data_IF_172114841421
#
_entry.id   IF_172114841421
#
_cell.length_a   1.000
_cell.length_b   1.000
_cell.length_c   1.000
_cell.angle_alpha   90.00
_cell.angle_beta   90.00
_cell.angle_gamma   90.00
#
_symmetry.space_group_name_H-M   'P 1'
#
loop_
_entity.id
_entity.type
_entity.pdbx_description
1 polymer ?
#
# COMPACT_ATOMS: atom_id res chain seq x y z
N UNK A 1 -13.27 16.82 15.29
CA UNK A 1 -11.84 17.57 15.37
C UNK A 1 -10.61 16.76 14.90
N UNK A 2 -10.58 16.77 13.93
CA UNK A 2 -9.48 16.25 13.37
C UNK A 2 -8.42 17.52 13.16
N UNK A 3 -7.68 17.61 14.62
CA UNK A 3 -6.96 18.36 14.25
C UNK A 3 -5.59 17.68 13.67
N UNK A 4 -4.66 18.28 12.70
CA UNK A 4 -3.28 18.11 12.06
C UNK A 4 -2.93 16.89 12.12
N UNK A 5 -3.13 16.19 11.60
CA UNK A 5 -2.51 14.92 11.87
C UNK A 5 -2.05 14.16 10.10
N UNK A 6 -1.06 15.23 10.07
CA UNK A 6 0.41 14.14 8.86
C UNK A 6 0.55 13.02 9.35
N UNK A 7 0.22 11.69 9.05
CA UNK A 7 0.76 10.57 9.30
C UNK A 7 1.41 9.88 8.28
N UNK A 8 2.86 10.14 8.75
CA UNK A 8 3.75 9.59 7.80
C UNK A 8 4.16 8.20 8.13
N UNK A 9 4.01 7.35 6.97
CA UNK A 9 4.57 6.05 7.35
C UNK A 9 5.64 5.65 6.29
N UNK A 10 6.77 5.98 7.36
CA UNK A 10 8.26 5.71 6.28
C UNK A 10 8.16 4.20 7.08
N UNK A 11 7.62 2.96 5.47
CA UNK A 11 8.38 1.85 5.63
C UNK A 11 10.29 1.61 5.82
N UNK A 12 10.65 0.92 6.89
CA UNK A 12 11.69 0.29 7.13
C UNK A 12 13.11 1.45 7.73
N UNK A 13 13.68 1.41 8.88
CA UNK A 13 14.93 1.57 8.94
C UNK A 13 15.75 0.66 8.08
N UNK A 14 16.22 1.81 7.00
CA UNK A 14 17.12 1.11 6.05
C UNK A 14 16.93 1.94 4.83
N UNK A 15 18.26 2.62 4.21
CA UNK A 15 17.92 4.32 3.15
C UNK A 15 17.90 4.01 1.83
N UNK A 16 17.39 2.99 1.56
CA UNK A 16 16.43 2.80 0.53
C UNK A 16 14.95 2.49 0.07
N UNK A 17 14.50 3.00 -0.29
CA UNK A 17 12.95 2.65 -0.97
C UNK A 17 12.00 2.79 -0.12
N UNK A 18 11.54 4.19 0.26
CA UNK A 18 10.33 4.79 0.75
C UNK A 18 9.56 5.02 0.19
N UNK A 19 8.31 4.60 0.17
CA UNK A 19 6.75 5.14 -0.29
C UNK A 19 6.74 6.16 0.67
N UNK A 20 6.30 7.29 0.26
CA UNK A 20 5.62 8.22 1.34
C UNK A 20 4.38 8.44 0.80
N UNK A 21 3.94 8.04 1.69
CA UNK A 21 2.23 8.21 1.74
C UNK A 21 1.72 9.36 2.76
N UNK A 22 1.10 10.65 2.65
CA UNK A 22 0.82 11.25 3.39
C UNK A 22 -0.83 11.25 2.88
N UNK A 23 -1.51 11.77 4.34
CA UNK A 23 -2.81 11.63 4.55
C UNK A 23 -3.16 12.52 5.11
N UNK A 24 -4.03 13.90 4.47
CA UNK A 24 -4.73 15.26 5.53
C UNK A 24 -5.94 15.43 5.22
N UNK A 25 -6.58 15.86 6.20
CA UNK A 25 -8.35 16.09 6.00
C UNK A 25 -8.51 17.33 4.35
N UNK A 26 -9.54 17.14 4.04
CA UNK A 26 -9.95 17.96 2.55
C UNK A 26 -11.56 18.24 2.51
N UNK A 27 -12.16 19.08 2.12
CA UNK A 27 -13.19 18.91 1.54
C UNK A 27 -13.66 18.38 1.09
N UNK A 28 -12.78 17.77 -0.11
CA UNK A 28 -13.31 16.30 -1.01
C UNK A 28 -12.23 15.56 -1.15
N UNK A 29 -12.40 14.15 -1.67
CA UNK A 29 -11.38 13.04 -1.74
C UNK A 29 -10.61 14.00 -3.12
N UNK A 30 -8.94 13.25 -3.00
CA UNK A 30 -8.12 14.37 -3.89
C UNK A 30 -6.96 13.33 -4.21
N UNK A 31 -6.50 12.49 -4.97
CA UNK A 31 -4.83 12.14 -4.97
C UNK A 31 -3.79 13.00 -5.71
N UNK A 32 -3.31 13.34 -5.19
CA UNK A 32 -1.57 13.59 -5.51
C UNK A 32 -0.72 12.72 -5.39
N UNK A 33 -0.03 12.65 -6.67
CA UNK A 33 1.43 12.27 -6.52
C UNK A 33 2.59 12.62 -7.09
N UNK A 34 3.81 12.23 -6.41
CA UNK A 34 4.62 12.70 -7.17
C UNK A 34 6.02 11.77 -7.32
N UNK A 35 7.08 12.36 -7.81
CA UNK A 35 8.62 10.97 -8.15
C UNK A 35 8.01 10.28 -9.10
N UNK A 36 7.82 9.19 -9.38
CA UNK A 36 8.15 8.32 -10.48
C UNK A 36 6.50 8.39 -10.73
N UNK A 37 6.36 8.64 -12.73
CA UNK A 37 5.15 8.32 -13.12
C UNK A 37 3.85 7.33 -12.89
N UNK A 38 2.81 7.51 -12.62
CA UNK A 38 2.04 6.49 -12.41
C UNK A 38 1.15 6.27 -13.61
N UNK A 39 1.18 5.25 -14.16
CA UNK A 39 0.56 5.33 -16.07
C UNK A 39 -1.20 5.40 -15.49
N UNK A 40 -2.11 5.46 -16.12
CA UNK A 40 -3.61 5.24 -15.76
C UNK A 40 -4.24 5.96 -15.75
N UNK A 41 -5.35 6.09 -15.04
CA UNK A 41 -7.04 6.71 -15.00
C UNK A 41 -6.34 6.69 -13.15
N UNK A 42 -6.39 7.83 -12.67
CA UNK A 42 -6.34 8.18 -11.14
C UNK A 42 -7.63 7.04 -10.17
N UNK A 43 -8.77 7.02 -10.72
CA UNK A 43 -9.79 6.33 -10.03
C UNK A 43 -9.15 4.43 -10.05
N UNK A 44 -8.34 4.06 -11.17
CA UNK A 44 -7.45 3.11 -10.81
C UNK A 44 -6.42 2.62 -10.23
N UNK A 45 -6.35 3.88 -9.31
CA UNK A 45 -5.00 3.29 -8.62
C UNK A 45 -5.23 3.03 -6.88
N UNK A 46 -4.48 2.12 -6.30
CA UNK A 46 -4.95 1.30 -5.24
C UNK A 46 -5.22 1.97 -4.05
N UNK A 47 -4.36 3.14 -4.02
CA UNK A 47 -4.87 4.21 -2.71
C UNK A 47 -6.27 4.47 -3.06
N UNK A 48 -6.62 5.40 -3.70
CA UNK A 48 -8.03 5.43 -4.45
C UNK A 48 -9.43 4.83 -3.74
N UNK A 49 -8.95 3.51 -4.31
CA UNK A 49 -9.78 2.30 -4.56
C UNK A 49 -10.04 1.95 -3.05
N UNK A 50 -8.50 1.64 -2.03
CA UNK A 50 -8.86 1.43 -0.81
C UNK A 50 -9.32 2.43 0.18
N UNK A 51 -9.69 3.90 -0.28
CA UNK A 51 -10.09 4.55 0.91
C UNK A 51 -11.81 4.58 0.36
N UNK A 52 -12.14 4.32 -0.92
CA UNK A 52 -13.26 4.10 -1.37
C UNK A 52 -14.20 2.77 -0.94
N UNK A 53 -12.86 1.48 -0.63
CA UNK A 53 -13.61 0.47 -0.40
C UNK A 53 -14.19 0.47 1.50
N UNK A 54 -12.96 1.36 2.21
CA UNK A 54 -13.32 1.47 3.25
C UNK A 54 -14.58 2.16 3.69
N UNK A 55 -14.93 3.40 2.93
CA UNK A 55 -15.99 4.20 2.63
C UNK A 55 -17.50 3.43 2.16
N UNK A 56 -17.21 2.75 2.21
CA UNK A 56 -18.13 1.86 1.27
C UNK A 56 -19.17 1.11 3.40
N UNK A 57 -17.83 1.22 4.46
CA UNK A 57 -18.83 0.52 5.27
C UNK A 57 -18.41 1.53 6.20
N UNK A 58 -17.66 2.44 6.45
CA UNK A 58 -17.21 3.19 7.52
C UNK A 58 -17.92 4.92 7.04
N UNK A 59 -18.07 5.53 8.10
CA UNK A 59 -18.47 7.04 7.66
C UNK A 59 -17.12 7.96 7.51
N UNK A 60 -16.13 8.43 6.55
CA UNK A 60 -15.15 8.64 6.34
C UNK A 60 -15.24 10.02 5.87
N UNK A 61 -14.75 11.05 6.72
CA UNK A 61 -14.70 12.31 6.07
C UNK A 61 -13.49 12.21 4.80
N UNK A 62 -13.86 13.48 3.94
CA UNK A 62 -12.77 13.69 2.70
C UNK A 62 -11.96 13.56 2.80
N UNK A 63 -10.62 13.47 2.10
CA UNK A 63 -9.33 13.17 3.01
C UNK A 63 -8.19 13.76 1.65
N UNK A 64 -7.38 14.48 1.77
CA UNK A 64 -6.30 14.45 0.54
C UNK A 64 -5.26 13.00 0.94
N UNK A 65 -4.91 12.70 -0.30
CA UNK A 65 -3.59 11.56 -0.08
C UNK A 65 -2.78 12.10 -1.00
N UNK A 66 -1.29 12.00 -0.37
CA UNK A 66 -0.28 12.67 -1.31
C UNK A 66 0.59 10.87 -1.33
N UNK A 67 1.39 10.71 -2.57
CA UNK A 67 1.38 9.70 -2.82
C UNK A 67 3.14 9.70 -3.44
N UNK A 68 4.12 9.69 -2.89
CA UNK A 68 5.49 10.04 -3.26
C UNK A 68 5.93 8.53 -3.99
N UNK A 69 6.01 8.25 -5.10
CA UNK A 69 6.67 7.40 -5.64
C UNK A 69 8.01 6.97 -6.15
N UNK A 70 8.71 5.75 -5.62
CA UNK A 70 10.18 5.63 -5.79
C UNK A 70 9.99 3.91 -6.44
N UNK A 71 9.24 3.42 -5.80
CA UNK A 71 8.85 1.87 -6.71
C UNK A 71 8.45 2.11 -7.84
N UNK A 72 9.27 1.51 -9.21
CA UNK A 72 8.67 1.82 -10.64
C UNK A 72 7.64 1.03 -10.47
N UNK A 73 6.52 1.41 -11.40
CA UNK A 73 5.15 0.49 -11.77
C UNK A 73 5.72 -0.46 -12.61
N UNK A 74 5.09 -1.21 -12.51
CA UNK A 74 5.12 -2.82 -13.32
C UNK A 74 6.10 -3.73 -13.01
N UNK A 75 7.12 -3.21 -12.20
CA UNK A 75 8.84 -3.72 -11.88
C UNK A 75 8.43 -5.36 -11.19
N UNK A 76 7.36 -5.92 -10.81
CA UNK A 76 7.44 -6.79 -10.02
C UNK A 76 7.13 -6.96 -8.64
N UNK A 77 7.60 -5.74 -8.18
CA UNK A 77 8.20 -5.43 -7.36
C UNK A 77 6.85 -5.17 -6.12
N UNK A 78 5.52 -5.15 -6.61
CA UNK A 78 4.68 -5.21 -5.46
C UNK A 78 4.49 -4.04 -5.32
N UNK A 79 5.07 -2.86 -5.53
CA UNK A 79 5.32 -1.60 -4.94
C UNK A 79 3.45 -0.92 -5.00
N UNK A 80 2.25 -1.46 -5.87
CA UNK A 80 1.29 -0.74 -6.01
C UNK A 80 0.57 -1.06 -5.08
N UNK A 81 0.71 -2.64 -4.90
CA UNK A 81 0.20 -3.53 -3.61
C UNK A 81 0.63 -3.20 -2.14
N UNK A 82 1.76 -2.98 -1.75
CA UNK A 82 2.47 -1.84 -1.14
C UNK A 82 1.55 -0.74 -0.66
N UNK A 83 1.26 0.54 -1.37
CA UNK A 83 1.07 1.49 -1.43
C UNK A 83 -0.83 1.28 -1.09
N UNK A 84 -1.77 0.39 -1.18
CA UNK A 84 -2.88 0.08 -0.99
C UNK A 84 -3.04 -0.61 0.22
N UNK A 85 -2.18 -1.16 0.78
CA UNK A 85 -1.93 -2.27 2.09
C UNK A 85 -1.74 -1.06 3.24
N UNK A 86 -0.70 0.36 2.94
CA UNK A 86 -0.23 1.47 3.93
C UNK A 86 -1.46 2.25 3.68
N UNK A 87 -1.87 2.42 2.51
CA UNK A 87 -3.39 2.97 2.62
C UNK A 87 -4.09 2.92 3.58
N UNK A 88 -4.60 1.54 3.54
CA UNK A 88 -5.87 0.70 4.49
C UNK A 88 -5.61 0.98 6.05
N UNK A 89 -3.88 0.56 6.32
CA UNK A 89 -3.50 0.88 7.79
C UNK A 89 -3.48 2.08 8.20
N UNK A 90 -3.35 3.07 7.47
CA UNK A 90 -3.11 4.44 7.62
C UNK A 90 -4.73 4.90 7.93
N UNK A 91 -5.50 4.40 7.07
CA UNK A 91 -7.14 4.98 7.15
C UNK A 91 -7.76 4.59 8.50
N UNK A 92 -7.55 3.18 8.78
CA UNK A 92 -7.66 2.27 10.13
C UNK A 92 -6.94 3.68 11.25
N UNK A 93 -5.73 3.86 11.34
CA UNK A 93 -5.34 4.85 12.48
C UNK A 93 -5.89 5.77 12.49
N UNK A 94 -5.70 6.42 11.31
CA UNK A 94 -6.34 7.94 11.63
C UNK A 94 -7.62 8.30 11.76
N UNK A 95 -8.68 7.67 11.27
CA UNK A 95 -10.05 7.44 11.55
C UNK A 95 -10.39 6.10 12.82
N UNK A 96 -9.25 6.47 14.00
CA UNK A 96 -9.58 4.43 14.73
C UNK A 96 -10.52 4.02 14.30
N UNK A 97 -10.58 3.54 13.50
CA UNK A 97 -12.00 2.62 13.02
C UNK A 97 -11.81 1.08 13.44
N UNK A 98 -10.56 0.73 14.57
CA UNK A 98 -10.63 -0.28 15.14
C UNK A 98 -10.68 -1.69 14.19
N UNK A 99 -10.26 -1.64 13.08
CA UNK A 99 -10.27 -2.50 12.18
C UNK A 99 -9.04 -3.79 12.54
N UNK A 100 -9.25 -5.07 12.79
CA UNK A 100 -8.40 -6.29 13.35
C UNK A 100 -7.82 -6.09 11.62
N UNK A 101 -6.11 -6.84 12.17
CA UNK A 101 -5.57 -7.55 11.12
C UNK A 101 -6.19 -8.39 10.35
N UNK A 102 -6.83 -9.12 10.72
CA UNK A 102 -7.43 -10.30 9.87
C UNK A 102 -8.66 -9.47 8.82
N UNK A 103 -9.06 -8.25 9.55
CA UNK A 103 -10.07 -7.88 8.71
C UNK A 103 -9.75 -6.79 7.64
N UNK A 104 -8.47 -6.23 7.86
CA UNK A 104 -7.33 -5.55 6.81
C UNK A 104 -6.84 -6.27 5.79
N UNK A 105 -7.03 -7.47 6.27
CA UNK A 105 -6.50 -8.45 5.49
C UNK A 105 -7.72 -8.77 3.76
N UNK A 106 -8.95 -8.99 5.09
CA UNK A 106 -10.02 -9.40 4.08
C UNK A 106 -10.03 -7.80 2.86
N UNK A 107 -9.84 -6.93 3.32
CA UNK A 107 -10.16 -5.56 2.33
C UNK A 107 -9.18 -5.55 1.59
N UNK A 108 -7.72 -6.03 1.81
CA UNK A 108 -6.46 -5.94 1.35
C UNK A 108 -6.94 -6.97 -0.16
N UNK A 109 -7.09 -8.08 0.13
CA UNK A 109 -7.70 -9.20 -0.74
C UNK A 109 -8.64 -8.61 -1.80
N UNK A 110 -9.69 -7.82 -1.81
CA UNK A 110 -10.29 -7.03 -2.47
C UNK A 110 -9.59 -6.13 -3.81
N UNK A 111 -8.57 -5.79 -3.08
CA UNK A 111 -7.42 -4.61 -4.00
C UNK A 111 -7.15 -5.58 -4.94
N UNK A 112 -6.21 -6.64 -4.03
CA UNK A 112 -5.35 -7.44 -5.02
C UNK A 112 -4.63 -8.63 -4.11
N UNK A 113 -4.53 -9.29 -4.76
CA UNK A 113 -3.62 -10.91 -4.43
C UNK A 113 -2.65 -10.54 -3.80
N UNK A 114 -1.73 -9.59 -3.50
CA UNK A 114 -0.42 -8.91 -3.42
C UNK A 114 -0.43 -8.29 -1.93
N UNK A 115 -1.85 -7.63 -1.82
CA UNK A 115 -2.09 -6.32 -1.01
C UNK A 115 -2.54 -7.05 0.34
N UNK A 116 -2.42 -8.34 0.75
CA UNK A 116 -2.53 -9.06 2.00
C UNK A 116 -1.25 -9.24 2.79
N UNK A 117 -0.15 -9.69 1.66
CA UNK A 117 0.95 -9.89 2.32
C UNK A 117 1.58 -8.31 2.46
N UNK A 118 1.75 -7.59 2.37
CA UNK A 118 1.64 -6.24 2.76
C UNK A 118 0.86 -5.95 4.25
N UNK A 119 0.02 -6.07 4.04
CA UNK A 119 -0.70 -6.25 5.83
C UNK A 119 -0.03 -6.70 7.29
N UNK A 120 0.65 -8.23 6.68
CA UNK A 120 1.39 -9.03 7.52
C UNK A 120 2.64 -8.79 7.89
N UNK A 121 3.58 -7.52 7.27
CA UNK A 121 4.69 -7.25 7.68
C UNK A 121 5.54 -8.49 8.18
N UNK A 122 6.05 -9.55 7.49
CA UNK A 122 6.36 -10.48 8.01
C UNK A 122 6.65 -11.66 6.84
N UNK A 123 7.95 -12.31 6.42
CA UNK A 123 8.23 -13.02 5.72
C UNK A 123 7.49 -14.61 5.31
N UNK A 124 6.35 -13.93 4.29
CA UNK A 124 5.55 -15.51 4.34
C UNK A 124 5.89 -15.95 3.42
N UNK A 125 5.51 -17.24 2.90
CA UNK A 125 4.81 -18.11 1.63
C UNK A 125 3.93 -17.81 1.17
N UNK A 126 4.03 -17.26 -0.17
CA UNK A 126 3.03 -17.31 -1.18
C UNK A 126 2.33 -18.83 -1.45
N UNK A 127 1.26 -19.21 -1.70
CA UNK A 127 0.72 -20.27 -2.48
C UNK A 127 -0.38 -19.55 -2.78
N UNK A 128 -0.79 -20.73 -3.99
CA UNK A 128 -2.29 -20.47 -4.72
C UNK A 128 -1.49 -19.10 -5.75
N UNK A 129 -2.70 -18.25 -5.93
CA UNK A 129 -2.16 -17.28 -6.79
C UNK A 129 -1.52 -15.97 -6.00
N UNK A 130 -1.57 -16.54 -4.81
CA UNK A 130 0.07 -15.71 -3.68
C UNK A 130 -1.14 -14.84 -2.51
N UNK A 131 -2.40 -15.59 -2.90
CA UNK A 131 -3.18 -15.15 -1.49
C UNK A 131 -3.10 -16.08 -0.51
N UNK A 132 -2.75 -17.54 -0.58
CA UNK A 132 -2.90 -18.14 0.81
C UNK A 132 -1.21 -17.75 1.17
N UNK A 133 -1.27 -17.25 2.34
CA UNK A 133 0.35 -16.79 3.15
C UNK A 133 0.67 -17.23 4.08
N UNK A 134 1.48 -18.29 4.18
CA UNK A 134 2.35 -18.97 5.53
C UNK A 134 3.32 -18.59 5.67
N UNK A 135 3.28 -17.96 7.56
CA UNK A 135 5.01 -17.40 7.67
C UNK A 135 5.77 -18.72 8.00
N UNK A 136 6.79 -17.89 7.36
CA UNK A 136 8.38 -19.00 7.54
C UNK A 136 9.57 -18.20 8.10
N UNK A 137 10.31 -19.14 9.10
CA UNK A 137 11.27 -18.61 9.46
C UNK A 137 12.59 -18.50 8.70
N UNK A 138 12.21 -17.33 8.07
CA UNK A 138 13.58 -16.93 7.07
C UNK A 138 13.50 -15.92 7.26
N UNK A 139 14.82 -15.30 7.21
CA UNK A 139 15.34 -13.85 7.36
C UNK A 139 16.62 -13.52 5.58
N UNK A 140 16.45 -12.28 5.58
CA UNK A 140 17.69 -11.84 4.68
C UNK A 140 18.75 -10.16 5.39
N UNK A 141 18.37 -10.84 7.03
CA UNK A 141 19.18 -9.70 7.61
C UNK A 141 20.98 -9.91 7.54
N UNK A 142 21.93 -9.25 7.13
CA UNK A 142 23.10 -8.98 6.71
C UNK A 142 23.59 -9.77 5.94
N UNK A 143 22.33 -9.52 4.82
CA UNK A 143 22.80 -10.10 2.95
C UNK A 143 22.20 -8.11 2.27
N UNK A 144 23.06 -8.87 1.44
CA UNK A 144 22.69 -7.45 -0.01
C UNK A 144 22.31 -8.15 -1.29
N UNK A 145 20.87 -7.37 -1.38
CA UNK A 145 20.13 -8.11 -2.72
C UNK A 145 20.28 -6.80 -3.54
N UNK A 146 20.69 -7.21 -4.67
CA UNK A 146 21.13 -6.49 -6.02
C UNK A 146 19.79 -6.36 -6.80
N UNK A 147 18.92 -5.37 -7.46
CA UNK A 147 17.61 -5.67 -8.30
C UNK A 147 18.05 -5.16 -9.39
N UNK A 148 17.79 -6.26 -10.49
CA UNK A 148 18.11 -5.53 -12.15
C UNK A 148 16.61 -5.25 -12.69
N UNK A 149 16.32 -4.52 -12.80
CA UNK A 149 14.96 -4.12 -13.93
C UNK A 149 15.76 -3.49 -15.35
N UNK A 150 15.14 -4.71 -16.04
CA UNK A 150 15.66 -3.73 -17.71
C UNK A 150 14.28 -2.86 -17.81
N UNK A 151 14.31 -2.23 -18.95
CA UNK A 151 13.84 -1.66 -19.53
C UNK A 151 12.76 -2.48 -20.72
N UNK A 152 11.93 -3.35 -19.80
CA UNK A 152 11.47 -4.58 -20.70
C UNK A 152 10.09 -4.75 -19.66
N UNK A 153 9.04 -4.58 -20.79
CA UNK A 153 7.89 -4.50 -20.03
C UNK A 153 7.12 -5.97 -20.23
N UNK A 154 6.90 -6.72 -18.81
CA UNK A 154 6.80 -7.79 -19.55
C UNK A 154 4.87 -7.99 -18.52
N UNK A 155 3.93 -8.87 -19.45
CA UNK A 155 2.57 -8.89 -18.26
C UNK A 155 2.56 -10.04 -17.83
N UNK A 156 1.80 -10.01 -16.87
CA UNK A 156 1.83 -10.93 -16.24
C UNK A 156 0.42 -11.03 -16.09
N UNK A 157 -0.44 -12.26 -16.92
CA UNK A 157 -1.41 -12.26 -17.64
C UNK A 157 -2.12 -13.65 -16.53
#
# INVERSE_FOLDING_TARGET
RLGELAAFLGIGRGHHGIVVLEIIPADEFALSTSGLDIPGDVSENLCVKAYHLLKKDFDLDPIKIHLHKIIPFGAGLGGGSSDAAHTLRLLNSIFSLEISQQMLMAYAAQLGSDCTFFIQDRVMLGTGRGEILTPIPFTLKDKYVVIVKPDIHVSTK
#
